data_IF_125922432359
#
_entry.id   IF_125922432359
#
_cell.length_a   1.000
_cell.length_b   1.000
_cell.length_c   1.000
_cell.angle_alpha   90.00
_cell.angle_beta   90.00
_cell.angle_gamma   90.00
#
_symmetry.space_group_name_H-M   'P 1'
#
loop_
_entity.id
_entity.type
_entity.pdbx_description
1 polymer ?
#
# COMPACT_ATOMS: atom_id res chain seq x y z
N UNK A 1 19.14 -21.84 22.12
CA UNK A 1 18.14 -21.67 21.30
C UNK A 1 18.64 -20.03 21.02
N UNK A 2 19.79 -20.19 20.54
CA UNK A 2 20.43 -18.39 20.06
C UNK A 2 20.92 -18.09 18.81
N UNK A 3 20.79 -19.41 17.92
CA UNK A 3 21.16 -19.22 16.01
C UNK A 3 20.76 -18.43 15.27
N UNK A 4 19.38 -18.28 15.41
CA UNK A 4 18.14 -17.69 14.19
C UNK A 4 18.71 -16.16 14.53
N UNK A 5 18.53 -15.37 16.03
CA UNK A 5 19.06 -13.95 15.77
C UNK A 5 20.38 -13.21 15.63
N UNK A 6 21.22 -14.08 15.11
CA UNK A 6 22.64 -13.81 14.73
C UNK A 6 22.53 -13.78 13.19
N UNK A 7 21.76 -14.78 12.90
CA UNK A 7 21.81 -14.89 11.43
C UNK A 7 20.93 -13.45 10.37
N UNK A 8 19.81 -13.14 11.71
CA UNK A 8 18.82 -12.22 11.31
C UNK A 8 19.63 -10.95 11.15
N UNK A 9 20.52 -10.26 12.28
CA UNK A 9 21.29 -9.22 12.07
C UNK A 9 22.54 -9.28 11.21
N UNK A 10 23.35 -10.15 10.32
CA UNK A 10 23.90 -10.31 9.71
C UNK A 10 23.20 -10.24 7.90
N UNK A 11 22.36 -10.76 8.09
CA UNK A 11 21.24 -10.46 6.53
C UNK A 11 20.93 -8.30 6.41
N UNK A 12 20.46 -8.36 7.54
CA UNK A 12 20.23 -6.61 7.75
C UNK A 12 21.13 -5.75 7.08
N UNK A 13 22.55 -6.16 8.09
CA UNK A 13 23.73 -5.11 8.00
C UNK A 13 23.80 -5.36 6.47
N UNK A 14 24.23 -7.05 6.28
CA UNK A 14 24.59 -6.96 4.43
C UNK A 14 23.83 -6.31 3.75
N UNK A 15 22.41 -6.14 3.37
CA UNK A 15 21.52 -5.40 2.55
C UNK A 15 21.50 -3.80 2.73
N UNK A 16 21.95 -3.16 4.26
CA UNK A 16 22.33 -2.05 4.26
C UNK A 16 23.61 -1.56 4.01
N UNK A 17 24.54 -2.07 3.91
CA UNK A 17 25.85 -1.93 3.16
C UNK A 17 25.54 -1.86 1.39
N UNK A 18 25.13 -3.07 1.38
CA UNK A 18 24.41 -2.94 -0.70
C UNK A 18 23.48 -2.02 -1.03
N UNK A 19 22.88 -0.66 -0.18
CA UNK A 19 22.02 -0.20 -0.67
C UNK A 19 22.91 1.30 -0.45
N UNK A 20 23.85 1.35 1.06
CA UNK A 20 24.54 2.47 1.16
C UNK A 20 25.55 2.70 0.15
N UNK A 21 26.10 1.29 -0.64
CA UNK A 21 27.04 1.62 -1.69
C UNK A 21 26.27 1.76 -2.67
N UNK A 22 24.78 1.42 -3.41
CA UNK A 22 24.91 2.09 -4.73
C UNK A 22 23.88 2.95 -4.18
N UNK A 23 23.71 3.72 -2.90
CA UNK A 23 23.19 4.88 -3.61
C UNK A 23 24.59 6.09 -3.18
N UNK A 24 25.83 5.65 -2.75
CA UNK A 24 27.27 6.94 -2.80
C UNK A 24 27.23 7.12 -4.14
N UNK A 25 26.95 5.71 -4.98
CA UNK A 25 27.57 5.70 -6.63
C UNK A 25 26.42 6.92 -7.17
N UNK A 26 25.10 6.82 -6.84
CA UNK A 26 23.67 7.39 -7.72
C UNK A 26 23.77 8.49 -6.77
N UNK A 27 24.08 9.14 -5.58
CA UNK A 27 23.60 10.01 -5.02
C UNK A 27 23.34 11.42 -5.77
N UNK A 28 24.30 11.90 -6.64
CA UNK A 28 24.14 12.52 -7.28
C UNK A 28 23.01 13.26 -8.14
N UNK A 29 22.96 11.81 -8.97
CA UNK A 29 21.91 11.43 -9.82
C UNK A 29 20.38 11.67 -8.99
N UNK A 30 20.35 10.90 -8.10
CA UNK A 30 19.12 10.89 -7.20
C UNK A 30 18.96 12.63 -7.06
N UNK A 31 19.52 13.07 -6.30
CA UNK A 31 19.76 14.93 -6.17
C UNK A 31 18.76 15.23 -7.02
N UNK A 32 19.73 15.13 -8.46
CA UNK A 32 18.90 15.77 -9.57
C UNK A 32 17.72 15.53 -10.21
N UNK A 33 17.62 14.15 -9.84
CA UNK A 33 16.00 13.47 -10.18
C UNK A 33 15.20 13.87 -9.19
N UNK A 34 15.19 14.11 -7.93
CA UNK A 34 14.21 14.41 -6.97
C UNK A 34 14.21 15.88 -7.18
N UNK A 35 15.01 16.85 -7.71
CA UNK A 35 14.84 17.86 -8.03
C UNK A 35 14.15 18.44 -9.39
N UNK A 36 14.64 17.67 -10.06
CA UNK A 36 13.89 17.89 -11.97
C UNK A 36 12.89 16.80 -12.09
N UNK A 37 12.50 15.85 -11.01
CA UNK A 37 11.36 14.75 -11.23
C UNK A 37 10.04 15.38 -11.57
N UNK A 38 9.57 16.82 -11.33
CA UNK A 38 8.55 17.42 -12.20
C UNK A 38 8.71 17.35 -13.78
N UNK A 39 9.52 17.33 -14.34
CA UNK A 39 9.88 17.72 -15.57
C UNK A 39 10.66 16.30 -16.56
N UNK A 40 11.31 15.28 -15.63
CA UNK A 40 12.11 14.33 -16.71
C UNK A 40 11.11 12.84 -16.51
N UNK A 41 9.69 13.40 -16.14
CA UNK A 41 9.05 12.08 -15.76
C UNK A 41 9.55 10.72 -14.75
N UNK A 42 8.91 9.74 -14.10
CA UNK A 42 8.88 8.89 -13.26
C UNK A 42 9.50 7.80 -12.81
N UNK A 43 10.02 7.16 -14.01
CA UNK A 43 10.77 6.03 -14.15
C UNK A 43 12.30 5.99 -13.75
N UNK A 44 13.09 7.07 -13.68
CA UNK A 44 14.11 6.90 -12.29
C UNK A 44 13.85 7.07 -11.13
N UNK A 45 12.94 8.00 -10.94
CA UNK A 45 12.61 7.30 -9.18
C UNK A 45 12.02 6.54 -8.72
N UNK A 46 11.05 5.64 -9.54
CA UNK A 46 10.70 4.23 -9.32
C UNK A 46 11.45 3.57 -9.31
N UNK A 47 13.10 3.30 -10.01
CA UNK A 47 14.45 2.63 -9.79
C UNK A 47 15.37 2.85 -8.72
N UNK A 48 14.80 4.24 -7.92
CA UNK A 48 15.39 4.50 -6.90
C UNK A 48 14.74 4.41 -5.52
N UNK A 49 13.47 3.88 -5.70
CA UNK A 49 12.14 4.49 -4.78
C UNK A 49 12.48 3.84 -3.49
N UNK A 50 13.27 3.12 -3.52
CA UNK A 50 13.24 1.74 -1.76
C UNK A 50 14.41 2.90 -1.17
N UNK A 51 15.33 3.46 -1.78
CA UNK A 51 16.57 4.48 -1.17
C UNK A 51 15.88 5.83 -1.33
N UNK A 52 15.08 6.66 -1.54
CA UNK A 52 14.37 7.48 -1.52
C UNK A 52 13.44 7.07 -0.32
N UNK A 53 12.93 6.57 -0.04
CA UNK A 53 11.98 6.41 0.91
C UNK A 53 12.74 5.71 2.77
N UNK A 54 14.15 5.23 2.29
CA UNK A 54 15.13 5.09 3.23
C UNK A 54 15.76 6.31 3.79
N UNK A 55 15.93 7.57 2.78
CA UNK A 55 16.37 8.54 3.20
C UNK A 55 15.32 9.37 3.70
N UNK A 56 14.29 9.79 3.43
CA UNK A 56 13.34 10.38 3.75
C UNK A 56 12.85 9.71 5.38
N UNK A 57 12.54 8.46 5.47
CA UNK A 57 12.47 7.96 6.88
C UNK A 57 13.74 7.56 7.98
N UNK A 58 14.68 8.08 7.79
CA UNK A 58 16.26 8.54 8.47
C UNK A 58 16.60 9.79 8.39
N UNK A 59 16.78 10.42 10.00
CA UNK A 59 17.23 11.67 10.15
C UNK A 59 18.52 11.31 10.38
N UNK A 60 19.04 10.57 10.63
CA UNK A 60 20.64 10.22 11.19
C UNK A 60 21.36 9.21 10.20
N UNK A 61 20.99 8.18 9.64
CA UNK A 61 21.25 7.15 9.46
C UNK A 61 22.53 7.86 8.04
N UNK A 62 23.22 6.86 7.76
CA UNK A 62 24.50 6.59 6.26
C UNK A 62 24.08 7.04 5.39
N UNK A 63 22.86 6.34 4.92
CA UNK A 63 22.09 6.72 3.64
C UNK A 63 21.64 7.77 3.63
N UNK A 64 20.77 8.40 4.86
CA UNK A 64 20.25 9.84 4.80
C UNK A 64 22.07 10.91 4.86
N UNK A 65 23.09 10.87 5.89
CA UNK A 65 23.80 11.52 5.05
C UNK A 65 24.57 11.40 3.79
N UNK A 66 24.42 10.78 3.19
CA UNK A 66 24.77 10.41 1.74
C UNK A 66 24.49 11.40 0.61
N UNK A 67 23.02 11.14 0.86
CA UNK A 67 22.35 12.11 -0.17
C UNK A 67 22.06 13.39 0.74
N UNK A 68 21.84 13.48 1.69
CA UNK A 68 22.19 15.36 2.27
C UNK A 68 23.61 16.03 2.07
N UNK A 69 24.70 15.31 1.83
CA UNK A 69 25.76 15.56 0.95
C UNK A 69 25.88 15.90 -0.04
N UNK A 70 25.67 14.96 -0.97
CA UNK A 70 25.13 15.35 -2.34
C UNK A 70 24.58 16.51 -2.77
N UNK A 71 23.27 16.70 -1.89
CA UNK A 71 22.52 17.66 -1.91
C UNK A 71 23.45 18.99 -1.81
N UNK A 72 23.58 19.25 -0.49
CA UNK A 72 24.68 20.44 -0.05
C UNK A 72 25.68 20.80 -1.42
N UNK A 73 26.43 19.73 -1.87
CA UNK A 73 27.41 19.78 -3.06
C UNK A 73 26.79 19.99 -4.04
N UNK A 74 25.65 20.06 -4.68
CA UNK A 74 24.54 20.87 -5.09
C UNK A 74 23.76 22.19 -5.03
N UNK A 75 23.64 22.43 -4.00
CA UNK A 75 23.30 23.91 -3.30
C UNK A 75 22.26 23.81 -2.98
N UNK A 76 21.71 22.26 -2.66
CA UNK A 76 19.93 22.64 -2.27
C UNK A 76 20.36 21.73 -0.51
N UNK A 77 19.38 22.39 0.06
CA UNK A 77 19.35 22.25 1.38
C UNK A 77 17.87 20.66 1.47
N UNK A 78 18.63 20.37 3.18
CA UNK A 78 17.81 18.67 3.20
C UNK A 78 16.08 19.48 3.39
N UNK A 79 15.67 19.99 3.48
CA UNK A 79 14.34 20.55 3.68
C UNK A 79 13.82 20.72 2.40
N UNK A 80 14.09 21.74 1.54
CA UNK A 80 13.78 22.04 0.45
C UNK A 80 13.56 20.06 -0.37
N UNK A 81 15.04 19.69 -0.43
CA UNK A 81 14.71 18.31 -1.26
C UNK A 81 13.78 17.08 -0.75
N UNK A 82 13.38 17.38 1.00
CA UNK A 82 12.56 16.36 1.34
C UNK A 82 11.28 17.01 0.62
N UNK A 83 10.73 18.35 1.28
CA UNK A 83 9.70 18.32 0.72
C UNK A 83 9.50 18.55 -1.29
N UNK A 84 10.27 18.40 -1.88
CA UNK A 84 10.10 17.96 -3.39
C UNK A 84 9.93 16.53 -3.46
N UNK A 85 10.27 15.82 -2.66
CA UNK A 85 10.22 14.22 -2.85
C UNK A 85 9.33 13.74 -2.31
N UNK A 86 8.81 13.95 -1.13
CA UNK A 86 7.50 13.84 -0.61
C UNK A 86 5.89 14.38 -1.41
N UNK A 87 6.26 15.57 -2.34
CA UNK A 87 5.35 15.90 -3.53
C UNK A 87 5.27 15.10 -4.63
N UNK A 88 6.27 14.88 -4.94
CA UNK A 88 6.80 13.76 -6.23
C UNK A 88 5.97 12.23 -5.50
N UNK A 89 6.44 11.78 -4.16
CA UNK A 89 5.61 10.44 -4.09
C UNK A 89 4.25 10.49 -4.39
N UNK A 90 3.68 11.50 -3.39
CA UNK A 90 2.38 12.21 -3.64
C UNK A 90 1.78 11.88 -4.78
N UNK A 91 2.56 12.65 -6.29
CA UNK A 91 2.07 13.33 -7.25
C UNK A 91 1.90 11.57 -8.00
N UNK A 92 3.20 10.58 -7.74
CA UNK A 92 3.42 9.86 -8.04
C UNK A 92 2.10 8.54 -8.09
N UNK A 93 2.49 8.22 -6.83
CA UNK A 93 2.07 6.72 -6.42
C UNK A 93 1.30 6.99 -5.56
N UNK A 94 0.47 8.31 -4.88
CA UNK A 94 -0.49 8.26 -4.38
C UNK A 94 -1.64 8.71 -4.88
N UNK A 95 -1.98 8.81 -6.47
CA UNK A 95 -2.92 9.67 -6.97
C UNK A 95 -3.99 8.70 -6.77
N UNK A 96 -4.81 9.38 -6.52
CA UNK A 96 -6.57 8.39 -6.51
C UNK A 96 -6.81 8.07 -7.72
N UNK A 97 -7.37 6.62 -7.56
CA UNK A 97 -7.63 5.63 -8.56
C UNK A 97 -6.73 4.71 -9.19
N UNK A 98 -5.02 5.13 -8.43
CA UNK A 98 -3.90 4.16 -9.00
C UNK A 98 -4.19 2.62 -8.52
N UNK A 99 -3.96 1.60 -9.18
CA UNK A 99 -3.89 0.10 -8.82
C UNK A 99 -2.94 0.13 -7.75
N UNK A 100 -3.65 -0.74 -7.06
CA UNK A 100 -2.93 -1.38 -5.53
C UNK A 100 -0.94 -1.68 -5.66
N UNK A 101 -1.06 -2.19 -6.98
CA UNK A 101 0.99 -2.45 -6.71
C UNK A 101 1.43 -0.78 -7.37
N UNK A 102 0.61 -0.72 -8.44
CA UNK A 102 1.11 1.38 -8.37
C UNK A 102 1.32 1.91 -7.46
N UNK A 103 0.70 2.08 -6.29
CA UNK A 103 0.77 3.23 -5.28
C UNK A 103 1.84 2.54 -4.18
N UNK A 104 2.50 1.27 -4.39
CA UNK A 104 3.45 0.82 -3.45
C UNK A 104 4.51 0.74 -4.70
N UNK A 105 4.94 1.05 -5.37
CA UNK A 105 5.85 1.37 -6.82
C UNK A 105 6.39 -0.02 -7.24
N UNK A 106 5.40 -1.01 -6.85
CA UNK A 106 5.51 -2.52 -7.28
C UNK A 106 5.13 -3.25 -8.57
N UNK A 107 5.63 -4.15 -8.96
CA UNK A 107 5.26 -4.86 -9.82
C UNK A 107 4.34 -6.08 -8.92
N UNK A 108 2.89 -6.64 -10.18
CA UNK A 108 1.91 -7.70 -9.81
C UNK A 108 2.56 -8.63 -9.40
N UNK A 109 3.34 -9.22 -9.55
CA UNK A 109 4.05 -10.43 -9.57
C UNK A 109 5.04 -10.15 -7.81
N UNK A 110 5.21 -9.06 -7.61
CA UNK A 110 5.95 -8.74 -6.34
C UNK A 110 5.45 -9.77 -4.74
N UNK A 111 7.00 -10.08 -4.27
CA UNK A 111 6.25 -11.26 -2.90
C UNK A 111 5.75 -10.14 -2.28
N UNK A 112 4.73 -10.68 -1.16
CA UNK A 112 4.43 -10.38 -0.18
C UNK A 112 5.10 -9.62 0.83
N UNK A 113 6.50 -10.57 0.78
CA UNK A 113 7.42 -9.84 1.85
C UNK A 113 7.91 -8.29 1.60
N UNK A 114 7.84 -8.13 0.14
CA UNK A 114 8.54 -7.16 -0.69
C UNK A 114 7.00 -5.98 -0.58
N UNK A 115 6.38 -6.74 -0.94
CA UNK A 115 4.69 -5.35 -0.22
C UNK A 115 4.86 -5.23 0.91
N UNK A 116 5.31 -5.96 2.20
CA UNK A 116 5.12 -5.59 3.64
C UNK A 116 6.06 -4.53 3.54
N UNK A 117 7.12 -4.88 3.39
CA UNK A 117 8.55 -4.01 3.41
C UNK A 117 8.65 -2.47 2.79
N UNK A 118 7.71 -2.84 1.72
CA UNK A 118 7.46 -1.12 0.75
C UNK A 118 6.19 -0.72 1.57
N UNK A 119 5.35 -1.32 2.28
CA UNK A 119 4.26 -0.36 2.70
C UNK A 119 4.59 -0.29 3.83
N UNK A 120 5.39 -0.51 4.80
CA UNK A 120 6.03 0.28 5.89
C UNK A 120 7.10 1.08 5.85
N UNK A 121 7.70 1.01 5.04
CA UNK A 121 8.80 2.43 4.43
C UNK A 121 7.67 3.70 4.27
N UNK A 122 6.71 3.41 3.34
CA UNK A 122 5.74 4.30 2.94
C UNK A 122 5.12 5.19 4.43
N UNK A 123 4.72 4.09 5.06
CA UNK A 123 3.77 4.60 6.34
C UNK A 123 4.86 5.07 7.25
N UNK A 124 6.21 4.82 7.61
CA UNK A 124 7.26 5.23 8.17
C UNK A 124 7.37 7.47 7.57
N UNK A 125 6.71 7.33 6.77
CA UNK A 125 7.10 8.28 6.05
C UNK A 125 5.75 9.61 6.23
N UNK A 126 4.42 8.87 5.53
CA UNK A 126 3.53 9.36 5.67
C UNK A 126 2.29 8.95 6.46
N UNK A 127 2.92 8.77 7.93
CA UNK A 127 2.25 8.46 9.13
C UNK A 127 1.81 10.11 9.72
N UNK A 128 0.34 10.49 9.96
CA UNK A 128 -0.08 11.67 10.38
C UNK A 128 0.44 11.83 11.72
N UNK A 129 0.57 11.13 12.51
CA UNK A 129 1.25 11.47 14.21
C UNK A 129 2.94 11.36 13.68
N UNK A 130 3.51 11.38 12.48
CA UNK A 130 5.20 11.59 12.76
C UNK A 130 5.69 12.94 11.99
N UNK A 131 4.89 14.11 11.26
CA UNK A 131 5.30 14.98 10.98
C UNK A 131 5.01 16.15 11.65
N UNK A 132 4.00 16.23 12.54
CA UNK A 132 3.47 17.53 13.35
C UNK A 132 2.89 18.41 12.09
N UNK A 133 2.76 18.33 10.84
CA UNK A 133 1.84 18.65 9.95
C UNK A 133 0.82 17.78 10.58
N UNK A 134 -0.09 18.95 11.25
CA UNK A 134 -1.42 17.88 11.61
C UNK A 134 -2.63 18.45 9.88
N UNK A 135 -2.08 17.95 9.08
CA UNK A 135 -2.92 18.05 7.74
C UNK A 135 -3.94 16.76 7.16
N UNK A 136 -4.85 17.02 6.68
CA UNK A 136 -5.21 16.34 6.36
C UNK A 136 -4.65 15.48 5.17
N UNK A 137 -4.28 16.25 4.56
CA UNK A 137 -3.22 15.37 3.07
C UNK A 137 -2.37 14.18 3.77
N UNK A 138 -1.84 13.96 4.71
CA UNK A 138 -0.98 12.80 5.49
C UNK A 138 -1.68 11.88 5.58
N UNK A 139 -3.17 12.25 6.12
CA UNK A 139 -4.03 11.01 6.29
C UNK A 139 -4.25 10.72 5.45
N UNK A 140 -4.90 11.30 4.33
CA UNK A 140 -4.83 10.91 2.88
C UNK A 140 -4.72 10.26 2.38
N UNK A 141 -3.00 10.02 2.26
CA UNK A 141 -1.68 9.14 1.91
C UNK A 141 -1.52 7.94 2.37
N UNK A 142 -1.71 8.19 3.95
CA UNK A 142 -2.13 7.02 5.00
C UNK A 142 -3.08 5.96 4.55
N UNK A 143 -4.59 6.36 3.97
CA UNK A 143 -5.52 5.62 4.03
C UNK A 143 -5.21 5.56 2.45
N UNK A 144 -4.56 5.78 1.92
CA UNK A 144 -4.44 4.84 0.50
C UNK A 144 -3.54 3.99 0.41
N UNK A 145 -2.51 4.00 1.35
CA UNK A 145 -1.13 2.76 1.31
C UNK A 145 -1.94 1.84 2.01
N UNK A 146 -2.94 2.01 2.88
CA UNK A 146 -3.85 1.48 3.73
C UNK A 146 -4.47 0.34 2.97
N UNK A 147 -5.35 1.15 2.48
CA UNK A 147 -6.25 0.57 1.42
C UNK A 147 -5.08 -0.09 0.11
N UNK A 148 -4.12 0.08 -0.39
CA UNK A 148 -3.30 -1.11 -1.38
C UNK A 148 -2.87 -1.75 -0.70
N UNK A 149 -2.39 -1.65 0.48
CA UNK A 149 -1.76 -3.19 1.31
C UNK A 149 -3.09 -4.57 1.47
N UNK A 150 -3.99 -3.93 1.79
CA UNK A 150 -4.86 -4.60 1.98
C UNK A 150 -6.24 -5.09 1.08
N UNK A 151 -5.66 -4.32 -0.52
CA UNK A 151 -6.39 -5.07 -1.66
C UNK A 151 -5.63 -5.83 -2.14
N UNK A 152 -3.91 -5.83 -2.17
CA UNK A 152 -2.50 -6.97 -2.45
C UNK A 152 -3.22 -7.93 -1.45
N UNK A 153 -2.90 -7.86 -0.15
CA UNK A 153 -3.31 -9.10 0.80
C UNK A 153 -4.61 -10.02 0.35
N UNK A 154 -6.06 -9.36 0.26
CA UNK A 154 -6.86 -10.42 -0.25
C UNK A 154 -6.83 -10.45 -1.61
N UNK A 155 -6.31 -9.90 -2.41
CA UNK A 155 -5.84 -10.59 -3.50
C UNK A 155 -5.16 -11.76 -3.73
N UNK A 156 -4.16 -11.75 -2.95
CA UNK A 156 -3.31 -13.21 -2.76
C UNK A 156 -3.91 -14.38 -1.94
N UNK A 157 -4.79 -13.92 -0.88
CA UNK A 157 -5.72 -15.05 -0.23
C UNK A 157 -6.54 -14.92 -1.20
N UNK A 158 -7.30 -14.69 -2.20
CA UNK A 158 -8.31 -15.39 -3.15
C UNK A 158 -7.69 -16.12 -3.91
N UNK A 159 -6.04 -15.78 -4.93
CA UNK A 159 -5.68 -16.27 -5.38
C UNK A 159 -5.33 -17.74 -5.19
N UNK A 160 -4.58 -17.79 -3.98
CA UNK A 160 -4.37 -18.95 -3.26
C UNK A 160 -5.85 -20.28 -2.80
N UNK A 161 -6.69 -19.66 -2.48
CA UNK A 161 -7.97 -20.33 -2.54
C UNK A 161 -8.79 -20.80 -3.26
N UNK A 162 -8.27 -20.12 -4.91
CA UNK A 162 -8.96 -20.59 -6.03
C UNK A 162 -7.74 -21.91 -6.75
N UNK A 163 -6.57 -21.64 -6.22
CA UNK A 163 -6.01 -22.82 -6.76
C UNK A 163 -6.22 -23.74 -5.71
N UNK A 164 -6.40 -23.89 -4.77
CA UNK A 164 -6.49 -24.76 -3.88
C UNK A 164 -8.13 -25.96 -4.60
N UNK A 165 -9.01 -24.60 -5.20
CA UNK A 165 -9.80 -25.26 -5.23
C UNK A 165 -10.47 -26.62 -6.97
N UNK A 166 -9.31 -25.25 -7.72
CA UNK A 166 -8.63 -26.19 -8.58
C UNK A 166 -7.91 -27.11 -8.71
N UNK A 167 -7.05 -27.67 -7.99
CA UNK A 167 -6.41 -28.32 -7.74
C UNK A 167 -6.89 -29.96 -7.28
N UNK A 168 -8.81 -29.45 -6.43
CA UNK A 168 -8.97 -30.35 -5.86
C UNK A 168 -9.92 -30.82 -6.78
N UNK A 169 -10.86 -29.48 -7.63
CA UNK A 169 -11.73 -29.99 -8.98
C UNK A 169 -10.74 -31.18 -9.71
N UNK A 170 -9.67 -30.66 -10.28
CA UNK A 170 -8.46 -31.72 -10.92
C UNK A 170 -7.98 -33.15 -10.60
N UNK A 171 -7.98 -32.97 -9.21
CA UNK A 171 -7.71 -34.26 -8.44
C UNK A 171 -9.54 -35.36 -8.46
N UNK A 172 -10.09 -34.46 -8.51
CA UNK A 172 -11.60 -35.18 -8.84
C UNK A 172 -12.45 -35.53 -9.94
N UNK A 173 -11.47 -35.16 -11.15
CA UNK A 173 -11.64 -35.21 -12.48
C UNK A 173 -11.15 -36.77 -13.14
N UNK A 174 -10.30 -37.14 -12.06
CA UNK A 174 -9.72 -38.92 -12.97
C UNK A 174 -10.80 -39.54 -12.81
N UNK A 175 -10.09 -40.18 -14.24
CA UNK A 175 -11.54 -41.33 -14.62
C UNK A 175 -11.14 -42.74 -13.69
N UNK A 176 -11.08 -42.96 -12.71
CA UNK A 176 -11.08 -44.28 -11.99
C UNK A 176 -12.24 -44.63 -12.10
N UNK A 177 -12.32 -46.30 -12.32
CA UNK A 177 -13.60 -47.23 -12.58
C UNK A 177 -14.39 -47.15 -11.13
N UNK A 178 -14.58 -46.46 -10.75
CA UNK A 178 -15.14 -46.31 -9.13
C UNK A 178 -16.37 -45.32 -8.81
N UNK A 179 -16.66 -44.48 -10.52
CA UNK A 179 -17.38 -43.44 -10.48
C UNK A 179 -18.66 -43.30 -9.80
N UNK A 180 -19.68 -45.21 -9.85
CA UNK A 180 -20.72 -45.26 -9.31
C UNK A 180 -20.95 -45.25 -7.95
N UNK A 181 -20.16 -45.30 -6.93
CA UNK A 181 -20.44 -45.05 -5.85
C UNK A 181 -19.98 -43.80 -4.59
N UNK A 182 -19.54 -42.78 -5.52
CA UNK A 182 -19.46 -41.37 -5.38
C UNK A 182 -20.71 -40.58 -5.37
N UNK A 183 -21.34 -40.73 -6.68
CA UNK A 183 -22.38 -39.68 -7.05
C UNK A 183 -23.47 -40.14 -6.07
N UNK A 184 -23.84 -41.39 -4.96
CA UNK A 184 -24.86 -41.22 -4.35
C UNK A 184 -24.64 -40.91 -3.26
N UNK A 185 -23.19 -40.54 -2.38
CA UNK A 185 -23.26 -39.77 -1.21
C UNK A 185 -23.48 -38.35 -1.26
N UNK A 186 -22.70 -37.69 -2.80
CA UNK A 186 -23.02 -36.62 -2.55
C UNK A 186 -24.83 -35.88 -2.85
N UNK A 187 -25.62 -36.63 -3.45
CA UNK A 187 -26.77 -36.53 -3.45
C UNK A 187 -27.18 -36.67 -2.04
N UNK A 188 -27.04 -37.52 -1.07
CA UNK A 188 -27.00 -37.31 0.26
C UNK A 188 -27.07 -36.37 0.85
N UNK A 189 -25.79 -35.64 0.53
CA UNK A 189 -25.20 -34.33 1.33
C UNK A 189 -25.81 -32.92 1.05
N UNK A 190 -26.14 -32.57 -0.21
CA UNK A 190 -27.52 -31.43 -0.56
C UNK A 190 -28.67 -31.95 -0.29
N UNK A 191 -28.91 -32.91 0.33
CA UNK A 191 -30.54 -32.90 1.15
C UNK A 191 -30.42 -32.75 2.21
N UNK A 192 -29.37 -32.82 3.09
CA UNK A 192 -29.26 -32.36 4.38
C UNK A 192 -29.05 -30.62 4.67
N UNK A 193 -28.52 -30.17 3.91
CA UNK A 193 -28.52 -28.75 3.90
C UNK A 193 -29.29 -28.21 3.22
N UNK A 194 -30.80 -28.70 2.75
CA UNK A 194 -31.67 -27.55 2.76
C UNK A 194 -32.73 -28.08 3.96
N UNK A 195 -32.98 -28.43 4.82
CA UNK A 195 -33.15 -29.16 5.91
C UNK A 195 -32.88 -27.70 7.71
N UNK A 196 -31.78 -27.28 7.04
CA UNK A 196 -31.50 -26.44 8.10
C UNK A 196 -31.27 -24.81 7.90
N UNK A 197 -31.98 -24.41 6.60
CA UNK A 197 -31.73 -23.05 5.95
C UNK A 197 -33.40 -22.44 6.57
N UNK A 198 -33.73 -23.02 7.34
CA UNK A 198 -34.85 -22.71 8.34
C UNK A 198 -34.91 -21.47 9.51
N UNK A 199 -35.58 -20.17 9.47
CA UNK A 199 -35.19 -19.34 10.45
C UNK A 199 -34.09 -18.33 10.25
N UNK A 200 -33.46 -17.36 9.80
CA UNK A 200 -33.51 -16.06 10.08
C UNK A 200 -34.26 -15.10 9.63
N UNK A 201 -34.67 -14.32 10.66
CA UNK A 201 -35.61 -13.12 10.87
C UNK A 201 -35.35 -12.01 10.35
N UNK A 202 -35.45 -11.32 9.33
CA UNK A 202 -35.64 -9.99 9.19
C UNK A 202 -35.34 -9.05 10.33
N UNK A 203 -34.10 -8.23 10.37
CA UNK A 203 -34.31 -7.08 10.99
C UNK A 203 -33.20 -5.68 10.05
N UNK A 204 -33.83 -4.76 9.81
CA UNK A 204 -32.72 -3.84 9.05
C UNK A 204 -32.97 -2.79 9.74
N UNK A 205 -32.01 -2.01 9.49
CA UNK A 205 -32.09 -0.43 9.79
C UNK A 205 -31.95 0.53 8.56
N UNK A 206 -33.28 1.58 8.38
CA UNK A 206 -33.26 2.73 8.52
C UNK A 206 -32.08 3.51 7.55
N UNK A 207 -32.28 3.52 5.97
CA UNK A 207 -31.41 4.56 5.24
C UNK A 207 -32.13 6.00 5.51
N UNK A 208 -33.08 6.17 6.28
CA UNK A 208 -33.67 7.32 6.92
C UNK A 208 -32.90 8.84 7.34
N UNK A 209 -31.81 8.55 7.95
CA UNK A 209 -30.97 9.34 9.32
C UNK A 209 -30.03 9.98 8.10
N UNK A 210 -29.54 9.31 6.81
CA UNK A 210 -28.46 10.49 6.22
C UNK A 210 -29.13 11.20 4.89
N UNK A 211 -30.43 11.50 5.13
CA UNK A 211 -31.34 12.57 3.89
C UNK A 211 -31.23 13.88 4.98
N UNK A 212 -31.67 13.91 6.13
CA UNK A 212 -31.81 14.97 6.86
C UNK A 212 -30.50 15.71 7.30
N UNK A 213 -29.24 15.43 7.29
CA UNK A 213 -27.95 16.22 7.09
C UNK A 213 -27.51 16.78 6.00
N UNK A 214 -27.87 16.36 4.84
CA UNK A 214 -27.53 17.21 3.61
C UNK A 214 -28.91 18.15 3.55
N UNK A 215 -29.70 18.22 3.89
CA UNK A 215 -30.85 19.66 3.85
C UNK A 215 -30.41 20.87 4.51
N UNK A 216 -29.72 20.72 5.59
CA UNK A 216 -29.38 21.44 6.47
C UNK A 216 -27.95 22.07 5.87
N UNK A 217 -27.02 21.70 5.39
CA UNK A 217 -25.43 21.97 5.05
C UNK A 217 -25.88 22.98 3.69
N UNK A 218 -27.02 22.46 2.94
CA UNK A 218 -27.27 23.25 1.67
C UNK A 218 -27.88 24.64 2.12
N UNK A 219 -28.66 24.64 2.78
CA UNK A 219 -29.11 25.71 3.81
C UNK A 219 -28.40 26.97 4.49
N UNK A 220 -27.09 26.18 5.34
CA UNK A 220 -26.31 27.37 5.82
C UNK A 220 -25.39 27.71 4.56
N UNK A 221 -25.03 26.97 3.63
CA UNK A 221 -24.48 27.49 2.58
C UNK A 221 -25.24 28.69 1.84
N UNK A 222 -26.26 28.44 1.37
CA UNK A 222 -26.84 29.74 0.68
C UNK A 222 -26.48 31.21 1.57
N UNK A 223 -27.48 30.62 3.20
CA UNK A 223 -27.56 31.85 3.96
C UNK A 223 -26.32 32.64 4.18
N UNK A 224 -25.11 31.80 3.56
CA UNK A 224 -23.67 32.40 4.15
C UNK A 224 -23.17 32.98 2.74
N UNK A 225 -23.69 32.59 1.40
CA UNK A 225 -23.73 33.22 0.03
C UNK A 225 -24.28 34.82 0.04
N UNK A 226 -25.46 34.88 0.94
CA UNK A 226 -26.47 35.71 0.90
C UNK A 226 -25.88 36.66 1.66
N UNK A 227 -25.63 36.69 2.76
CA UNK A 227 -24.78 37.58 3.12
C UNK A 227 -23.26 38.31 2.89
N UNK A 228 -23.14 37.49 2.09
CA UNK A 228 -21.88 38.05 1.33
C UNK A 228 -22.14 39.10 0.23
N UNK A 229 -23.61 38.74 -0.22
CA UNK A 229 -23.68 40.19 -1.41
C UNK A 229 -24.47 41.04 -0.99
N UNK A 230 -24.74 41.45 0.92
CA UNK A 230 -25.54 42.29 0.80
C UNK A 230 -24.27 43.48 1.56
#
# INVERSE_FOLDING_TARGET
>A
MSHGSQRRRKNVHRSEIASARSLQKNAASLVEEIWFAPLRGHRCLESHLDDVLLWLGETRGRSASIIDQAGAASGYNRIELRDKALAHLDRVFLRYGSNPWEILGLDSDASIAMVKSRYRRFQKIFHPDRNGRGDGEFLHCSEQLNRAYSGIRKHRQNMKISSVFLQQAEAESWPGPAADQVGQHFAARCRQSKLMAGTRKRLGPSTQVRKQVFSVLILVSALMILLLAA
#
